data_IF_650505687955
#
_entry.id   IF_650505687955
#
_cell.length_a   1.000
_cell.length_b   1.000
_cell.length_c   1.000
_cell.angle_alpha   90.00
_cell.angle_beta   90.00
_cell.angle_gamma   90.00
#
_symmetry.space_group_name_H-M   'P 1'
#
loop_
_entity.id
_entity.type
_entity.pdbx_description
1 polymer ?
#
# COMPACT_ATOMS: atom_id res chain seq x y z
N UNK A 1 -3.19 44.54 -22.74
CA UNK A 1 -3.46 43.68 -21.97
C UNK A 1 -5.15 43.20 -21.74
N UNK A 2 -5.26 42.51 -22.31
CA UNK A 2 -6.53 41.93 -22.21
C UNK A 2 -6.64 40.93 -21.27
N UNK A 3 -7.86 41.22 -20.19
CA UNK A 3 -8.13 40.16 -19.23
C UNK A 3 -8.64 39.00 -19.91
N UNK A 4 -8.07 37.56 -19.12
CA UNK A 4 -8.92 36.62 -19.15
C UNK A 4 -9.68 36.01 -18.62
N UNK A 5 -11.63 36.11 -18.93
CA UNK A 5 -12.37 36.31 -18.39
C UNK A 5 -12.69 34.74 -17.68
N UNK A 6 -12.79 34.39 -16.21
CA UNK A 6 -12.99 33.16 -15.77
C UNK A 6 -14.24 32.15 -16.37
N UNK A 7 -15.03 32.85 -16.95
CA UNK A 7 -15.99 32.38 -17.96
C UNK A 7 -15.49 31.44 -19.21
N UNK A 8 -14.54 31.41 -20.05
CA UNK A 8 -13.93 31.02 -20.97
C UNK A 8 -13.40 29.66 -20.73
N UNK A 9 -13.32 28.77 -19.49
CA UNK A 9 -12.07 28.12 -19.05
C UNK A 9 -13.48 27.19 -18.51
N UNK A 10 -14.55 27.36 -18.16
CA UNK A 10 -15.33 25.95 -18.38
C UNK A 10 -16.18 25.53 -19.35
N UNK A 11 -16.29 25.99 -20.85
CA UNK A 11 -16.60 25.74 -22.02
C UNK A 11 -15.87 25.28 -23.13
N UNK A 12 -14.50 24.65 -22.83
CA UNK A 12 -13.18 24.21 -23.42
C UNK A 12 -13.10 22.67 -23.39
N UNK A 13 -14.55 21.42 -22.24
CA UNK A 13 -14.29 20.27 -22.42
C UNK A 13 -14.98 19.33 -23.04
N UNK A 14 -15.85 19.87 -23.91
CA UNK A 14 -16.72 19.46 -24.50
C UNK A 14 -16.41 19.71 -26.56
N UNK A 15 -15.38 19.17 -26.72
CA UNK A 15 -15.31 19.02 -28.25
C UNK A 15 -13.68 18.61 -28.32
N UNK A 16 -13.27 17.67 -28.36
CA UNK A 16 -11.84 17.26 -29.57
C UNK A 16 -12.54 15.32 -29.20
N UNK A 17 -13.67 15.05 -29.78
CA UNK A 17 -13.28 13.59 -30.04
C UNK A 17 -12.46 13.68 -31.39
N UNK A 18 -11.81 11.95 -31.40
CA UNK A 18 -11.25 11.30 -32.71
C UNK A 18 -10.03 11.62 -33.54
N UNK A 19 -9.13 11.47 -33.07
CA UNK A 19 -8.09 10.70 -34.02
C UNK A 19 -7.37 9.67 -33.46
N UNK A 20 -7.88 8.71 -33.29
CA UNK A 20 -7.41 7.20 -32.77
C UNK A 20 -6.45 6.90 -33.91
N UNK A 21 -5.40 6.57 -33.64
CA UNK A 21 -3.79 6.36 -34.52
C UNK A 21 -4.00 4.50 -33.15
N UNK A 22 -5.20 3.30 -34.25
CA UNK A 22 -4.76 2.18 -33.63
C UNK A 22 -3.61 1.83 -33.93
N UNK A 23 -2.54 1.79 -32.94
CA UNK A 23 -1.32 0.93 -32.63
C UNK A 23 -1.99 -0.10 -31.55
N UNK A 24 -2.46 -1.35 -32.03
CA UNK A 24 -2.96 -2.73 -31.49
C UNK A 24 -1.36 -3.36 -31.59
N UNK A 25 -0.98 -3.09 -30.41
CA UNK A 25 0.06 -3.76 -29.33
C UNK A 25 -0.84 -4.95 -28.68
N UNK A 26 -0.85 -6.01 -29.41
CA UNK A 26 -1.22 -7.37 -28.96
C UNK A 26 -0.08 -8.10 -27.86
N UNK A 27 -0.22 -7.36 -26.65
CA UNK A 27 -0.09 -7.97 -25.67
C UNK A 27 -0.62 -9.35 -25.40
N UNK A 28 0.80 -9.81 -25.42
CA UNK A 28 0.45 -11.65 -25.46
C UNK A 28 0.31 -11.90 -23.86
N UNK A 29 -1.08 -11.86 -23.74
CA UNK A 29 -2.04 -11.86 -22.03
C UNK A 29 -0.82 -13.75 -22.11
N UNK A 30 -0.28 -13.74 -21.99
CA UNK A 30 0.44 -14.99 -20.90
C UNK A 30 0.66 -14.70 -19.26
N UNK A 31 -0.03 -15.60 -18.77
CA UNK A 31 -0.34 -15.20 -17.31
C UNK A 31 1.05 -15.52 -16.62
N UNK A 32 1.92 -14.47 -16.64
CA UNK A 32 3.33 -14.60 -16.21
C UNK A 32 3.04 -15.99 -14.93
N UNK A 33 3.93 -16.97 -15.07
CA UNK A 33 3.83 -18.08 -14.15
C UNK A 33 3.88 -17.77 -12.29
N UNK A 34 3.50 -17.92 -11.56
CA UNK A 34 3.72 -17.27 -10.44
C UNK A 34 5.07 -17.80 -9.68
N UNK A 35 5.97 -16.61 -9.26
CA UNK A 35 7.31 -17.05 -8.52
C UNK A 35 7.10 -18.32 -7.81
N UNK A 36 7.79 -19.31 -7.70
CA UNK A 36 7.92 -20.37 -6.59
C UNK A 36 8.62 -19.49 -4.98
N UNK A 37 7.60 -19.62 -4.35
CA UNK A 37 8.09 -18.96 -3.10
C UNK A 37 8.34 -20.01 -1.75
N UNK A 38 8.79 -21.06 -2.16
CA UNK A 38 9.33 -22.35 -1.27
C UNK A 38 10.15 -21.83 -0.70
N UNK A 39 10.24 -22.09 0.78
CA UNK A 39 11.09 -21.88 1.65
C UNK A 39 10.91 -20.12 1.86
N UNK A 40 10.10 -19.15 1.55
CA UNK A 40 9.65 -17.96 2.43
C UNK A 40 8.82 -17.98 3.09
N UNK A 41 9.44 -17.06 4.10
CA UNK A 41 8.04 -16.83 5.69
C UNK A 41 7.68 -15.19 5.41
N UNK A 42 6.18 -15.23 4.82
CA UNK A 42 5.78 -13.94 4.79
C UNK A 42 4.40 -13.37 5.89
N UNK A 43 4.58 -12.21 6.81
CA UNK A 43 3.74 -12.15 7.14
C UNK A 43 2.92 -11.00 6.67
N UNK A 44 2.02 -10.94 6.86
CA UNK A 44 0.50 -9.86 5.89
C UNK A 44 -0.08 -9.53 6.39
N UNK A 45 -0.44 -7.96 7.02
CA UNK A 45 -1.05 -7.26 7.45
C UNK A 45 -2.37 -7.22 6.59
N UNK A 46 -3.24 -7.07 7.75
CA UNK A 46 -5.24 -6.88 7.07
C UNK A 46 -5.46 -8.04 5.85
N UNK A 47 -5.49 -9.20 6.39
CA UNK A 47 -6.22 -9.97 5.41
C UNK A 47 -7.33 -10.35 5.52
N UNK A 48 -8.30 -9.37 6.33
CA UNK A 48 -9.74 -9.60 5.97
C UNK A 48 -10.19 -9.86 4.77
N UNK A 49 -9.90 -8.67 3.57
CA UNK A 49 -10.48 -8.40 2.09
C UNK A 49 -9.16 -7.97 1.67
N UNK A 50 -9.49 -7.49 0.17
CA UNK A 50 -8.71 -6.88 -0.54
C UNK A 50 -7.29 -7.40 -0.93
N UNK A 51 -6.66 -6.66 -1.85
CA UNK A 51 -4.93 -6.66 -1.44
C UNK A 51 -4.43 -7.91 -0.59
N UNK A 52 -4.39 -7.65 1.24
CA UNK A 52 -3.80 -8.77 1.61
C UNK A 52 -4.34 -10.02 1.79
N UNK A 53 -5.90 -10.60 1.69
CA UNK A 53 -6.64 -11.74 1.63
C UNK A 53 -6.08 -12.49 0.12
N UNK A 54 -6.12 -11.42 -1.02
CA UNK A 54 -5.80 -11.78 -2.79
C UNK A 54 -4.12 -12.65 -1.93
N UNK A 55 -3.04 -11.93 -1.33
CA UNK A 55 -2.07 -12.13 -1.49
C UNK A 55 -1.67 -13.22 -0.63
N UNK A 56 -2.31 -13.47 0.54
CA UNK A 56 -1.95 -14.31 1.40
C UNK A 56 -2.24 -15.36 0.92
N UNK A 57 -3.50 -15.93 -0.03
CA UNK A 57 -3.80 -17.06 -0.59
C UNK A 57 -2.78 -17.11 -1.84
N UNK A 58 -2.40 -16.21 -2.45
CA UNK A 58 -1.75 -16.48 -3.99
C UNK A 58 -0.49 -16.87 -3.82
N UNK A 59 0.45 -16.10 -1.80
CA UNK A 59 1.55 -16.89 -1.53
C UNK A 59 2.14 -18.03 -1.31
N UNK A 60 0.42 -18.54 -0.30
CA UNK A 60 0.25 -19.94 0.11
C UNK A 60 0.58 -21.12 -0.68
N UNK A 61 -0.27 -20.88 -1.93
CA UNK A 61 -0.20 -21.76 -3.17
C UNK A 61 1.09 -21.55 -4.03
N UNK A 62 2.04 -20.49 -3.42
CA UNK A 62 2.90 -20.31 -4.35
C UNK A 62 4.24 -21.36 -3.72
N UNK A 63 3.79 -21.78 -2.20
CA UNK A 63 4.52 -22.90 -1.76
C UNK A 63 5.09 -21.64 -0.31
N UNK A 64 4.68 -20.61 -0.45
CA UNK A 64 5.24 -19.67 0.77
C UNK A 64 4.22 -20.03 2.32
N UNK A 65 5.44 -20.31 3.80
CA UNK A 65 4.79 -20.39 4.80
C UNK A 65 4.06 -18.89 5.11
N UNK A 66 2.82 -18.58 5.39
CA UNK A 66 2.26 -17.41 5.23
C UNK A 66 1.47 -16.83 6.36
N UNK A 67 1.59 -15.89 7.29
CA UNK A 67 1.22 -15.63 8.55
C UNK A 67 -0.14 -14.19 7.93
N UNK A 68 -1.05 -14.91 7.78
CA UNK A 68 -2.44 -14.08 7.25
C UNK A 68 -2.96 -13.33 8.64
N UNK A 69 -2.57 -11.79 9.21
CA UNK A 69 -2.88 -11.01 10.33
C UNK A 69 -4.24 -10.64 10.16
N UNK A 70 -5.13 -10.20 11.16
CA UNK A 70 -6.77 -9.22 10.74
C UNK A 70 -6.72 -9.56 12.75
N UNK A 71 -7.25 -7.96 12.67
CA UNK A 71 -7.88 -8.04 14.01
C UNK A 71 -9.09 -8.40 14.08
N UNK A 72 -9.88 -8.16 15.67
CA UNK A 72 -10.95 -8.61 16.36
C UNK A 72 -11.43 -10.02 15.95
N UNK A 73 -10.36 -11.38 16.23
CA UNK A 73 -10.74 -12.74 15.67
C UNK A 73 -11.46 -13.22 17.33
N UNK A 74 -12.69 -14.12 17.15
CA UNK A 74 -13.06 -14.72 16.29
C UNK A 74 -13.51 -13.76 15.03
N UNK A 75 -13.83 -14.12 13.56
CA UNK A 75 -14.46 -13.97 12.45
C UNK A 75 -14.54 -14.54 11.47
N UNK A 76 -15.63 -14.41 10.61
CA UNK A 76 -15.95 -15.29 9.19
C UNK A 76 -14.17 -15.69 8.21
N UNK A 77 -13.93 -14.69 8.24
CA UNK A 77 -13.02 -14.29 6.90
C UNK A 77 -11.74 -15.05 7.75
N UNK A 78 -11.31 -15.08 9.08
CA UNK A 78 -10.40 -15.66 9.73
C UNK A 78 -10.39 -17.51 9.23
N UNK A 79 -11.90 -17.47 9.56
CA UNK A 79 -12.14 -19.18 9.50
C UNK A 79 -12.56 -19.91 8.10
N UNK A 80 -13.00 -18.75 7.25
CA UNK A 80 -12.43 -19.09 5.30
C UNK A 80 -11.09 -19.14 5.25
N UNK A 81 -10.23 -18.32 5.66
CA UNK A 81 -8.70 -18.58 5.22
C UNK A 81 -8.28 -20.33 6.10
N UNK A 82 -9.03 -20.86 6.84
CA UNK A 82 -8.73 -21.93 7.71
C UNK A 82 -8.82 -22.56 7.45
N UNK A 83 -10.27 -22.80 6.43
CA UNK A 83 -10.57 -23.84 5.88
C UNK A 83 -10.09 -23.88 4.39
N UNK A 84 -9.23 -23.23 3.82
CA UNK A 84 -9.00 -22.59 2.62
C UNK A 84 -7.29 -23.59 2.75
N UNK A 85 -6.56 -23.24 3.76
CA UNK A 85 -5.38 -23.42 4.10
C UNK A 85 -5.53 -25.69 4.33
N UNK A 86 -6.29 -25.68 4.94
CA UNK A 86 -6.99 -26.94 5.55
C UNK A 86 -7.08 -28.03 4.03
N UNK A 87 -8.01 -27.44 3.13
CA UNK A 87 -8.91 -27.92 2.06
C UNK A 87 -7.34 -28.65 0.85
N UNK A 88 -6.97 -26.95 0.50
CA UNK A 88 -5.37 -26.98 -0.11
C UNK A 88 -4.02 -27.60 0.29
N UNK A 89 -4.08 -27.66 1.57
CA UNK A 89 -2.98 -27.71 2.42
C UNK A 89 -1.65 -27.37 2.40
N UNK A 90 -2.22 -25.99 2.67
CA UNK A 90 -1.50 -24.60 2.18
C UNK A 90 -0.53 -24.38 3.54
N UNK A 91 0.63 -23.83 3.79
CA UNK A 91 1.28 -23.37 5.31
C UNK A 91 0.93 -21.83 5.16
N UNK A 92 -0.10 -21.95 5.64
CA UNK A 92 -0.80 -20.42 6.09
C UNK A 92 -1.73 -20.81 7.20
N UNK A 93 -0.98 -19.72 8.29
CA UNK A 93 -2.19 -19.49 10.02
C UNK A 93 -2.48 -18.39 9.82
N UNK A 94 -3.23 -17.88 10.64
CA UNK A 94 -3.90 -16.59 10.81
C UNK A 94 -3.90 -16.76 11.78
N UNK A 95 -3.34 -14.91 12.14
CA UNK A 95 -2.83 -14.55 13.91
C UNK A 95 -3.52 -13.26 13.84
N UNK A 96 -4.20 -13.09 14.94
CA UNK A 96 -4.59 -11.56 15.27
C UNK A 96 -3.42 -10.40 15.48
N UNK A 97 -3.50 -9.45 14.68
CA UNK A 97 -2.81 -8.28 15.07
C UNK A 97 -3.87 -7.08 14.48
N UNK A 98 -4.44 -6.19 15.47
CA UNK A 98 -4.84 -5.02 15.13
C UNK A 98 -3.51 -4.23 15.75
N UNK A 99 -2.56 -3.50 14.63
CA UNK A 99 -1.86 -2.54 13.40
C UNK A 99 -1.80 -1.47 14.79
N UNK A 100 -2.63 -1.12 15.56
CA UNK A 100 -2.65 0.11 16.01
C UNK A 100 -2.34 -0.17 17.76
N UNK A 101 -2.30 -1.64 18.02
CA UNK A 101 -2.17 -2.44 19.73
C UNK A 101 -0.62 -2.98 19.26
N UNK A 102 0.13 -1.92 20.28
CA UNK A 102 1.57 -2.25 20.25
C UNK A 102 1.41 -3.71 20.87
N UNK A 103 0.32 -3.99 21.67
CA UNK A 103 0.99 -5.38 22.49
C UNK A 103 0.52 -6.66 21.44
N UNK A 104 -0.67 -6.43 20.72
CA UNK A 104 -1.15 -7.32 19.99
C UNK A 104 0.13 -7.42 18.25
N UNK A 105 0.65 -6.45 18.16
CA UNK A 105 2.02 -6.82 16.88
C UNK A 105 3.05 -7.04 17.87
N UNK A 106 3.60 -7.05 19.39
CA UNK A 106 4.65 -7.40 19.55
C UNK A 106 4.44 -9.37 20.14
N UNK A 107 3.42 -9.22 20.21
CA UNK A 107 2.68 -10.57 20.63
C UNK A 107 2.50 -11.65 18.90
N UNK A 108 2.02 -10.87 18.54
CA UNK A 108 1.83 -11.89 16.99
C UNK A 108 3.08 -11.74 15.89
N UNK A 109 3.66 -10.62 15.92
CA UNK A 109 4.94 -11.08 15.34
C UNK A 109 5.94 -12.12 15.82
N UNK A 110 5.98 -11.75 17.46
CA UNK A 110 6.74 -13.18 18.06
C UNK A 110 6.09 -14.30 18.00
N UNK A 111 4.91 -14.58 17.65
CA UNK A 111 4.45 -15.74 17.16
C UNK A 111 4.85 -16.38 15.82
N UNK A 112 4.78 -15.24 15.13
CA UNK A 112 4.81 -15.82 13.67
C UNK A 112 6.94 -15.93 13.50
N UNK A 113 7.61 -15.02 14.45
CA UNK A 113 8.77 -15.60 14.72
C UNK A 113 9.20 -16.82 15.05
N UNK A 114 8.23 -17.28 15.86
CA UNK A 114 8.55 -18.60 16.16
C UNK A 114 8.00 -19.99 15.63
N UNK A 115 7.13 -19.79 14.55
CA UNK A 115 6.76 -20.70 13.78
C UNK A 115 7.77 -20.77 12.12
N UNK A 116 8.29 -19.46 12.58
CA UNK A 116 8.95 -19.43 11.23
C UNK A 116 10.76 -19.77 11.60
N UNK A 117 10.98 -20.47 12.94
CA UNK A 117 12.43 -20.26 13.67
C UNK A 117 13.60 -19.35 13.75
N UNK A 118 12.73 -17.97 13.85
CA UNK A 118 13.21 -16.67 13.99
C UNK A 118 13.92 -15.70 13.38
N UNK A 119 13.46 -16.49 11.83
CA UNK A 119 13.53 -15.47 10.92
C UNK A 119 12.57 -15.58 10.16
N UNK A 120 12.20 -13.96 9.83
CA UNK A 120 11.09 -13.56 8.78
C UNK A 120 11.78 -13.20 7.41
N UNK A 121 11.53 -13.59 6.20
CA UNK A 121 11.92 -13.56 4.82
C UNK A 121 11.12 -12.18 4.48
N UNK A 122 9.64 -12.28 4.86
CA UNK A 122 8.82 -10.40 4.07
C UNK A 122 8.08 -10.32 5.32
N UNK A 123 7.90 -9.10 5.22
CA UNK A 123 6.91 -8.32 5.61
C UNK A 123 6.07 -7.72 5.43
N UNK A 124 4.87 -7.36 5.01
CA UNK A 124 4.35 -7.08 4.13
C UNK A 124 2.96 -5.87 5.16
N UNK A 125 3.32 -4.71 5.31
CA UNK A 125 2.35 -3.76 5.59
C UNK A 125 1.16 -3.34 4.44
N UNK A 126 -0.01 -4.07 4.95
CA UNK A 126 -1.05 -3.64 4.24
C UNK A 126 -2.44 -2.77 4.82
N UNK A 127 -2.59 -3.58 5.98
CA UNK A 127 -3.43 -2.90 6.46
C UNK A 127 -3.89 -1.28 6.08
N UNK A 128 -4.74 -1.30 5.70
CA UNK A 128 -5.10 0.75 6.05
C UNK A 128 -6.19 0.90 6.21
N UNK A 129 -6.56 1.88 6.10
CA UNK A 129 -8.03 2.73 6.23
C UNK A 129 -8.16 3.99 5.51
N UNK A 130 -9.05 4.42 5.01
CA UNK A 130 -9.67 5.17 4.19
C UNK A 130 -11.01 6.30 4.54
N UNK A 131 -11.14 7.63 4.89
CA UNK A 131 -12.15 8.87 4.79
C UNK A 131 -11.88 9.55 3.60
N UNK A 132 -13.09 9.97 3.18
CA UNK A 132 -13.22 11.06 2.04
C UNK A 132 -13.56 12.05 2.59
N UNK A 133 -13.43 13.20 1.79
CA UNK A 133 -14.31 14.40 1.62
C UNK A 133 -12.92 15.27 2.12
N UNK A 134 -13.42 16.92 2.41
CA UNK A 134 -12.70 17.83 2.44
C UNK A 134 -11.83 17.42 2.93
N UNK A 135 -10.30 18.41 3.38
CA UNK A 135 -9.49 18.24 5.12
C UNK A 135 -10.03 18.40 5.83
N UNK A 136 -11.10 20.10 5.42
CA UNK A 136 -11.99 21.23 7.08
C UNK A 136 -12.56 20.00 7.58
N UNK A 137 -13.48 18.86 6.97
CA UNK A 137 -14.26 18.32 7.44
C UNK A 137 -14.03 17.22 8.20
N UNK A 138 -12.27 16.53 7.87
CA UNK A 138 -11.76 15.47 8.74
C UNK A 138 -11.52 15.82 9.98
N UNK A 139 -12.20 15.51 11.08
CA UNK A 139 -12.39 15.70 12.61
C UNK A 139 -11.03 15.13 13.11
N UNK A 140 -10.68 15.12 14.10
CA UNK A 140 -9.15 14.89 14.82
C UNK A 140 -9.22 13.42 15.15
N UNK A 141 -10.52 13.02 15.33
CA UNK A 141 -10.53 11.41 15.72
C UNK A 141 -10.48 10.70 14.14
N UNK A 142 -10.87 11.47 13.17
CA UNK A 142 -10.96 10.07 12.11
C UNK A 142 -9.66 10.47 11.15
N UNK A 143 -8.71 11.61 11.77
CA UNK A 143 -7.35 11.81 11.05
C UNK A 143 -6.42 11.06 11.78
N UNK A 144 -6.72 11.25 13.00
CA UNK A 144 -5.97 9.94 14.17
C UNK A 144 -5.79 8.22 14.06
N UNK A 145 -7.38 8.29 13.75
CA UNK A 145 -7.55 6.86 13.46
C UNK A 145 -7.05 6.40 12.04
N UNK A 146 -6.85 7.29 10.96
CA UNK A 146 -5.99 7.28 9.37
C UNK A 146 -4.25 6.92 9.54
N UNK A 147 -3.68 7.78 10.69
CA UNK A 147 -2.44 7.78 10.66
C UNK A 147 -2.00 6.61 11.87
N UNK A 148 -2.81 6.45 12.94
CA UNK A 148 -3.05 5.46 13.68
C UNK A 148 -2.66 3.88 13.02
N UNK A 149 -3.52 3.65 11.88
CA UNK A 149 -3.62 2.28 10.76
C UNK A 149 -2.36 2.43 10.20
N UNK A 150 -2.17 3.52 9.33
CA UNK A 150 -1.73 3.84 7.90
C UNK A 150 -0.27 3.91 7.82
N UNK A 151 0.03 5.17 9.14
CA UNK A 151 1.61 5.54 9.17
C UNK A 151 1.98 4.64 10.60
N UNK A 152 1.65 4.84 11.87
CA UNK A 152 2.36 4.27 12.78
C UNK A 152 2.37 2.68 12.51
N UNK A 153 0.98 2.10 12.29
CA UNK A 153 0.86 0.67 12.17
C UNK A 153 1.78 -0.34 11.36
N UNK A 154 2.41 0.65 10.61
CA UNK A 154 3.60 -0.18 10.08
C UNK A 154 4.64 -0.08 10.13
N UNK A 155 4.74 1.40 10.63
CA UNK A 155 5.98 2.05 11.95
C UNK A 155 6.13 0.54 13.25
N UNK A 156 4.83 -0.05 13.64
CA UNK A 156 5.19 -0.88 14.93
C UNK A 156 5.51 -1.89 14.49
N UNK A 157 4.99 -2.20 12.90
CA UNK A 157 5.29 -3.69 12.58
C UNK A 157 6.92 -3.45 12.13
N UNK A 158 7.22 -2.75 11.57
CA UNK A 158 8.51 -2.67 11.43
C UNK A 158 9.63 -3.16 12.59
N UNK A 159 9.12 -2.21 13.26
CA UNK A 159 10.22 -1.98 14.78
C UNK A 159 9.88 -3.42 15.58
N UNK A 160 8.89 -4.28 15.21
CA UNK A 160 8.50 -5.64 15.99
C UNK A 160 9.57 -6.79 15.24
N UNK A 161 9.62 -6.61 14.01
CA UNK A 161 10.64 -7.55 12.85
C UNK A 161 11.87 -7.14 12.73
N UNK A 162 12.31 -6.13 12.76
CA UNK A 162 13.59 -5.43 12.46
C UNK A 162 15.03 -6.26 13.09
N UNK A 163 14.86 -6.08 14.38
CA UNK A 163 16.00 -7.19 14.83
C UNK A 163 16.25 -8.29 14.69
N UNK A 164 14.66 -9.04 14.16
CA UNK A 164 15.40 -10.67 13.71
C UNK A 164 15.90 -10.47 12.41
N UNK A 165 15.39 -9.80 11.45
CA UNK A 165 15.63 -9.35 10.29
C UNK A 165 17.51 -9.15 10.19
N UNK A 166 17.86 -7.96 10.57
CA UNK A 166 19.30 -7.19 11.23
C UNK A 166 19.95 -8.26 11.41
N UNK A 167 19.71 -9.41 12.48
CA UNK A 167 20.46 -10.62 12.53
C UNK A 167 20.65 -11.41 11.78
N UNK A 168 19.59 -11.69 10.92
CA UNK A 168 19.88 -12.77 9.95
C UNK A 168 20.59 -12.08 8.62
N UNK A 169 20.70 -10.73 8.77
CA UNK A 169 21.00 -9.93 7.66
C UNK A 169 20.45 -10.12 6.31
N UNK A 170 19.23 -9.81 6.66
CA UNK A 170 18.29 -10.63 5.53
C UNK A 170 16.79 -10.10 5.62
N UNK A 171 15.86 -9.97 5.07
CA UNK A 171 14.89 -8.89 5.19
C UNK A 171 13.93 -8.22 3.69
N UNK A 172 12.63 -8.17 3.54
CA UNK A 172 12.25 -7.46 2.81
C UNK A 172 10.76 -7.04 3.79
N UNK A 173 10.85 -5.43 3.47
CA UNK A 173 9.32 -4.95 4.38
C UNK A 173 8.80 -4.26 3.01
N UNK A 174 8.09 -4.72 2.62
CA UNK A 174 6.93 -4.33 1.37
C UNK A 174 5.86 -2.93 2.56
N UNK A 175 5.39 -1.97 2.47
CA UNK A 175 5.16 -1.17 2.17
C UNK A 175 3.89 -0.71 1.12
N UNK A 176 2.58 -0.98 1.42
CA UNK A 176 1.59 -0.82 0.58
C UNK A 176 0.71 0.57 0.84
N UNK A 177 1.09 1.16 -0.17
CA UNK A 177 1.14 3.08 -0.58
C UNK A 177 0.29 3.27 -1.28
N UNK A 178 -0.16 4.26 -2.46
CA UNK A 178 -0.71 4.52 -3.32
C UNK A 178 -0.37 5.50 -3.91
N UNK A 179 -0.77 5.03 -5.49
CA UNK A 179 -0.41 6.52 -6.25
C UNK A 179 -1.00 7.72 -5.62
N UNK A 180 -1.59 8.25 -4.69
CA UNK A 180 -2.59 9.47 -3.98
C UNK A 180 -1.05 9.50 -2.71
N UNK A 181 0.15 8.95 -2.56
CA UNK A 181 1.09 9.01 -1.95
C UNK A 181 2.28 9.89 -2.62
N UNK A 182 2.02 10.17 -3.56
CA UNK A 182 3.13 10.82 -4.78
C UNK A 182 2.77 12.06 -5.17
N UNK A 183 0.51 12.10 -5.91
CA UNK A 183 -0.06 13.28 -6.26
C UNK A 183 -1.86 13.33 -5.56
N UNK A 184 -2.05 14.25 -5.66
CA UNK A 184 -2.89 14.58 -4.53
C UNK A 184 -4.52 15.07 -5.42
N UNK A 185 -5.58 14.33 -4.75
CA UNK A 185 -6.69 14.48 -5.55
C UNK A 185 -7.45 15.35 -4.69
N UNK A 186 -8.72 16.06 -4.71
CA UNK A 186 -9.41 16.64 -3.66
C UNK A 186 -10.57 15.87 -3.45
N UNK A 187 -10.74 16.06 -1.88
CA UNK A 187 -11.73 14.98 -1.27
C UNK A 187 -11.73 13.35 -0.69
N UNK A 188 -10.21 13.86 -0.33
CA UNK A 188 -9.56 12.33 0.06
C UNK A 188 -9.32 12.59 1.16
N UNK A 189 -9.24 13.99 1.93
CA UNK A 189 -8.95 14.49 3.12
C UNK A 189 -7.55 14.15 3.87
N UNK A 190 -7.33 13.39 4.84
CA UNK A 190 -5.83 12.85 5.10
C UNK A 190 -5.68 11.79 5.04
N UNK A 191 -6.20 11.42 3.86
CA UNK A 191 -5.66 9.69 3.06
C UNK A 191 -4.36 10.00 2.41
N UNK A 192 -4.28 10.99 1.69
CA UNK A 192 -3.10 11.46 0.83
C UNK A 192 -1.56 11.57 1.96
N UNK A 193 -2.16 12.73 2.72
CA UNK A 193 -1.28 13.06 3.86
C UNK A 193 -0.29 11.77 4.87
N UNK A 194 -1.57 10.47 4.92
CA UNK A 194 -0.56 9.52 5.06
C UNK A 194 -0.04 8.71 4.61
N UNK A 195 0.05 8.48 3.34
CA UNK A 195 0.41 7.97 2.23
C UNK A 195 1.62 8.67 2.05
N UNK A 196 1.76 9.72 1.93
CA UNK A 196 3.49 10.37 1.52
C UNK A 196 3.70 10.37 3.03
N UNK A 197 3.29 10.51 4.28
CA UNK A 197 3.89 10.40 4.92
C UNK A 197 4.29 9.13 5.19
N UNK A 198 3.82 7.63 4.98
CA UNK A 198 4.36 6.01 4.66
C UNK A 198 5.83 6.08 3.76
N UNK A 199 5.47 6.59 2.98
CA UNK A 199 6.36 7.23 1.66
C UNK A 199 8.05 7.44 2.03
N UNK A 200 7.71 8.68 2.71
CA UNK A 200 9.19 9.66 3.49
C UNK A 200 10.05 8.35 4.50
N UNK A 201 9.23 7.64 5.33
CA UNK A 201 9.37 6.95 6.54
C UNK A 201 9.95 5.63 5.71
N UNK A 202 9.19 5.35 4.92
CA UNK A 202 10.10 3.82 3.77
C UNK A 202 10.98 4.54 2.86
N UNK A 203 11.16 5.30 2.63
CA UNK A 203 12.84 5.55 2.09
C UNK A 203 13.56 5.97 3.58
N UNK A 204 13.66 6.74 4.29
CA UNK A 204 14.35 6.81 5.19
C UNK A 204 14.55 5.46 5.82
N UNK A 205 13.67 4.64 6.19
CA UNK A 205 14.29 2.93 6.59
C UNK A 205 15.29 2.40 5.41
N UNK A 206 14.88 2.54 4.24
CA UNK A 206 15.58 2.15 3.16
C UNK A 206 17.02 2.40 2.97
N UNK A 207 17.30 3.53 3.28
CA UNK A 207 18.45 3.88 3.36
C UNK A 207 19.37 3.34 4.73
N UNK A 208 18.76 3.45 5.85
CA UNK A 208 19.02 3.09 7.35
C UNK A 208 19.54 1.39 6.89
N UNK A 209 18.16 0.45 6.42
CA UNK A 209 18.48 -0.50 6.26
C UNK A 209 20.07 -1.04 4.89
N UNK A 210 20.38 -0.66 4.52
CA UNK A 210 21.32 -0.93 3.01
C UNK A 210 22.65 -1.87 4.04
N UNK A 211 23.29 -0.88 5.57
CA UNK A 211 24.03 -1.62 6.47
C UNK A 211 23.90 -3.21 6.84
N UNK A 212 22.29 -3.51 6.90
CA UNK A 212 21.88 -4.60 7.92
C UNK A 212 21.09 -5.73 6.61
N UNK A 213 21.24 -5.41 5.66
CA UNK A 213 21.34 -6.37 4.22
C UNK A 213 19.33 -6.69 4.14
N UNK A 214 18.63 -5.44 5.09
CA UNK A 214 17.29 -5.41 5.07
C UNK A 214 16.42 -4.40 4.03
N UNK A 215 16.02 -4.85 3.03
CA UNK A 215 15.44 -4.05 2.07
C UNK A 215 13.98 -3.76 2.53
N UNK A 216 13.89 -2.29 1.69
CA UNK A 216 12.32 -2.00 1.80
C UNK A 216 11.69 -1.80 0.39
N UNK A 217 10.58 -2.12 0.22
CA UNK A 217 9.61 -1.62 -1.01
C UNK A 217 8.52 -1.13 -1.21
N UNK A 218 8.45 -0.19 -1.67
CA UNK A 218 6.79 0.31 -1.41
C UNK A 218 6.13 -0.14 -2.97
N UNK A 219 4.80 -0.62 -3.06
CA UNK A 219 4.11 -0.81 -4.13
C UNK A 219 2.95 0.35 -3.89
N UNK A 220 2.83 0.61 -4.78
CA UNK A 220 1.88 2.27 -5.02
C UNK A 220 0.89 1.93 -6.05
N UNK A 221 -0.78 0.88 -5.52
CA UNK A 221 -1.97 0.23 -6.53
C UNK A 221 -2.05 2.37 -6.79
N UNK A 222 -2.65 2.41 -8.31
CA UNK A 222 -3.65 2.47 -8.61
C UNK A 222 -5.18 2.19 -7.79
N UNK A 223 -5.93 2.50 -8.62
CA UNK A 223 -7.36 2.22 -8.20
C UNK A 223 -7.86 0.80 -8.69
N UNK A 224 -8.47 0.09 -7.46
CA UNK A 224 -8.78 -1.36 -7.80
C UNK A 224 -10.27 -1.63 -7.42
N UNK A 225 -11.50 -2.35 -7.64
CA UNK A 225 -12.06 -2.69 -6.98
C UNK A 225 -11.99 -3.60 -5.71
N UNK A 226 -12.00 -2.84 -4.80
CA UNK A 226 -11.38 -3.56 -3.25
C UNK A 226 -12.84 -3.48 -2.48
N UNK A 227 -12.58 -4.18 -1.14
CA UNK A 227 -13.39 -3.35 0.06
C UNK A 227 -13.17 -2.19 0.52
N UNK A 228 -11.74 -1.81 0.23
CA UNK A 228 -11.50 -0.04 0.63
C UNK A 228 -12.43 0.53 0.69
N UNK A 229 -12.97 0.56 -0.91
CA UNK A 229 -14.06 1.78 -1.18
C UNK A 229 -15.28 1.40 -0.51
N UNK A 230 -15.78 0.26 -0.11
CA UNK A 230 -16.92 -0.01 1.07
C UNK A 230 -16.88 0.43 1.96
N UNK A 231 -15.94 0.25 2.43
CA UNK A 231 -15.27 0.72 4.31
C UNK A 231 -14.65 2.19 3.82
N UNK A 232 -14.77 2.42 3.40
CA UNK A 232 -14.20 4.72 2.94
C UNK A 232 -15.38 5.10 2.79
N UNK A 233 -16.08 4.00 1.88
CA UNK A 233 -18.04 5.03 2.25
C UNK A 233 -18.43 4.91 3.49
N UNK A 234 -18.89 3.93 4.08
CA UNK A 234 -18.89 3.87 5.88
C UNK A 234 -18.41 4.73 6.65
N UNK A 235 -17.40 4.95 6.72
CA UNK A 235 -16.48 5.73 7.28
C UNK A 235 -16.37 7.05 7.13
N UNK A 236 -16.76 7.63 5.88
CA UNK A 236 -17.03 8.81 5.58
C UNK A 236 -18.51 9.45 5.55
N UNK A 237 -19.80 8.19 5.85
CA UNK A 237 -20.84 8.62 6.17
C UNK A 237 -21.11 8.87 7.77
N UNK A 238 -20.35 7.91 8.33
CA UNK A 238 -20.22 8.54 9.74
C UNK A 238 -19.26 9.67 9.82
N UNK A 239 -18.74 10.00 9.39
CA UNK A 239 -17.84 11.13 9.50
C UNK A 239 -19.00 12.63 9.66
N UNK A 240 -19.24 12.52 7.99
CA UNK A 240 -20.68 13.66 7.57
C UNK A 240 -21.34 13.37 8.75
N UNK A 241 -22.23 12.07 9.39
CA UNK A 241 -23.15 12.43 9.96
C UNK A 241 -22.98 13.00 11.66
N UNK A 242 -21.83 13.07 12.16
CA UNK A 242 -20.58 14.04 13.13
C UNK A 242 -20.37 15.18 12.68
N UNK A 243 -20.54 15.31 11.59
CA UNK A 243 -19.47 16.95 11.56
C UNK A 243 -20.59 18.29 11.50
N UNK A 244 -19.76 19.04 11.81
CA UNK A 244 -20.56 20.61 12.17
C UNK A 244 -20.90 21.43 11.18
N UNK A 245 -22.06 21.84 10.58
CA UNK A 245 -22.84 22.16 9.66
C UNK A 245 -22.34 23.45 8.97
N UNK A 246 -21.11 24.38 10.48
CA UNK A 246 -19.81 25.55 9.75
C UNK A 246 -18.94 24.64 8.88
N UNK A 247 -18.59 23.52 9.01
CA UNK A 247 -17.39 22.78 8.21
C UNK A 247 -18.06 22.36 7.16
N UNK A 248 -19.64 21.51 6.96
CA UNK A 248 -20.08 21.72 5.61
C UNK A 248 -20.53 22.47 4.98
N UNK A 249 -20.54 23.62 5.10
CA UNK A 249 -20.94 24.35 4.54
C UNK A 249 -19.98 25.38 2.80
N UNK A 250 -20.22 25.41 1.82
CA UNK A 250 -19.35 25.65 0.87
C UNK A 250 -18.64 24.09 0.25
N UNK A 251 -18.79 23.23 1.00
CA UNK A 251 -18.30 22.00 0.26
C UNK A 251 -19.39 20.94 -0.42
N UNK A 252 -20.46 21.52 -0.62
CA UNK A 252 -21.51 20.70 -0.92
C UNK A 252 -21.65 19.32 -2.05
N UNK A 253 -21.31 20.67 -3.10
CA UNK A 253 -20.33 19.55 -4.29
C UNK A 253 -19.57 18.84 -4.00
N UNK A 254 -18.67 18.67 -2.91
CA UNK A 254 -17.34 17.78 -3.25
C UNK A 254 -17.76 16.42 -1.89
N UNK A 255 -19.01 17.09 -1.16
CA UNK A 255 -19.42 15.63 -0.52
C UNK A 255 -20.82 15.16 -0.77
N UNK A 256 -21.63 15.56 -1.63
CA UNK A 256 -22.52 14.75 -2.68
C UNK A 256 -22.15 13.42 -3.05
N UNK A 257 -20.78 13.07 -3.55
CA UNK A 257 -20.37 11.93 -3.84
C UNK A 257 -20.04 10.66 -2.97
N UNK A 258 -20.08 11.42 -1.56
CA UNK A 258 -19.66 10.76 -0.65
C UNK A 258 -20.38 9.62 -0.20
N UNK A 259 -19.77 8.10 0.53
CA UNK A 259 -20.76 7.26 0.59
C UNK A 259 -20.81 6.32 -0.69
N UNK A 260 -20.97 7.01 -2.11
CA UNK A 260 -20.75 6.44 -3.15
C UNK A 260 -19.77 6.05 -4.26
N UNK A 261 -18.89 6.39 -3.16
CA UNK A 261 -17.20 5.91 -4.65
C UNK A 261 -17.13 4.56 -4.46
N UNK A 262 -17.17 4.50 -5.74
CA UNK A 262 -15.87 3.23 -6.51
C UNK A 262 -14.73 3.44 -7.37
N UNK A 263 -14.13 2.73 -7.31
CA UNK A 263 -12.43 2.98 -7.50
C UNK A 263 -12.39 1.55 -8.51
N UNK A 264 -11.13 1.95 -9.36
CA UNK A 264 -10.65 0.90 -10.36
C UNK A 264 -11.76 -0.05 -11.70
N UNK A 265 -12.86 0.19 -11.27
CA UNK A 265 -13.46 -0.49 -12.52
C UNK A 265 -13.33 -1.60 -12.95
N UNK A 266 -12.78 -1.99 -13.83
CA UNK A 266 -12.63 -3.67 -14.59
C UNK A 266 -11.21 -4.09 -14.10
N UNK A 267 -10.39 -2.91 -13.48
CA UNK A 267 -8.98 -3.53 -13.50
C UNK A 267 -9.38 -5.10 -12.02
N UNK A 268 -7.76 -5.71 -12.23
CA UNK A 268 -8.08 -7.41 -11.80
C UNK A 268 -7.21 -6.31 -10.22
N UNK A 269 -7.59 -6.91 -8.89
CA UNK A 269 -7.29 -6.84 -7.73
C UNK A 269 -5.98 -7.68 -7.46
N UNK A 270 -5.55 -8.88 -8.73
CA UNK A 270 -4.70 -9.47 -8.41
C UNK A 270 -3.59 -8.95 -8.80
N UNK A 271 -3.35 -7.64 -9.94
CA UNK A 271 -2.38 -7.38 -10.27
C UNK A 271 -1.49 -6.84 -8.98
N UNK A 272 -2.07 -6.87 -7.40
CA UNK A 272 -1.28 -6.06 -6.86
C UNK A 272 -0.35 -7.15 -5.75
N UNK A 273 -0.79 -7.88 -6.09
CA UNK A 273 -0.57 -9.82 -5.27
C UNK A 273 0.77 -9.94 -6.25
N UNK A 274 0.66 -9.90 -7.43
CA UNK A 274 1.90 -10.28 -8.56
C UNK A 274 2.62 -9.52 -8.78
N UNK A 275 2.47 -8.36 -8.10
CA UNK A 275 3.55 -7.62 -8.62
C UNK A 275 4.47 -7.60 -7.10
N UNK A 276 3.77 -7.53 -5.85
CA UNK A 276 4.72 -7.99 -4.61
C UNK A 276 5.09 -9.40 -4.44
N UNK A 277 4.53 -10.80 -5.51
CA UNK A 277 5.57 -11.89 -5.94
C UNK A 277 6.95 -11.14 -6.90
N UNK A 278 6.60 -10.31 -7.86
CA UNK A 278 7.95 -10.15 -8.46
C UNK A 278 9.07 -9.51 -7.84
N UNK A 279 8.33 -8.91 -6.84
CA UNK A 279 9.27 -8.00 -6.22
C UNK A 279 9.91 -9.27 -5.06
N UNK A 280 9.60 -9.94 -4.44
CA UNK A 280 9.43 -10.83 -3.51
C UNK A 280 11.07 -12.23 -4.22
N UNK A 281 10.63 -12.07 -5.57
CA UNK A 281 11.40 -13.08 -6.04
C UNK A 281 12.71 -12.43 -6.57
N UNK A 282 12.89 -11.05 -6.87
CA UNK A 282 13.84 -10.43 -7.60
C UNK A 282 15.39 -11.01 -6.04
N UNK A 283 16.25 -10.60 -7.10
CA UNK A 283 17.59 -10.97 -6.19
C UNK A 283 17.44 -9.77 -4.92
N UNK A 284 18.36 -10.31 -4.02
CA UNK A 284 18.28 -9.26 -3.30
C UNK A 284 19.55 -8.21 -3.52
N UNK A 285 19.06 -6.67 -3.26
CA UNK A 285 20.28 -6.13 -3.86
C UNK A 285 19.39 -5.11 -5.12
N UNK A 286 19.10 -5.72 -5.80
CA UNK A 286 18.10 -5.42 -7.15
C UNK A 286 16.33 -4.95 -7.27
N UNK A 287 15.95 -5.19 -5.81
CA UNK A 287 14.74 -4.34 -5.65
C UNK A 287 14.23 -3.03 -5.83
N UNK A 288 13.69 -2.45 -6.18
CA UNK A 288 12.71 -1.13 -6.45
C UNK A 288 12.84 -0.80 -5.30
N UNK A 289 13.20 0.96 -4.80
CA UNK A 289 12.29 1.58 -3.83
C UNK A 289 10.86 1.44 -4.29
N UNK A 290 10.34 1.69 -5.48
CA UNK A 290 9.44 2.25 -5.59
C UNK A 290 8.64 1.34 -6.55
N UNK A 291 7.61 0.61 -6.29
CA UNK A 291 6.77 -0.58 -7.43
C UNK A 291 5.08 0.56 -8.12
N UNK A 292 5.01 1.12 -8.81
CA UNK A 292 3.62 1.71 -9.08
C UNK A 292 2.97 0.57 -9.87
N UNK A 293 1.85 -0.01 -9.55
CA UNK A 293 0.62 -0.82 -10.21
C UNK A 293 -0.23 -0.27 -10.11
N UNK A 294 -0.50 -0.11 -11.72
CA UNK A 294 -1.83 -0.13 -12.65
C UNK A 294 -1.84 -0.24 -13.73
N UNK A 295 -2.63 -1.11 -14.89
CA UNK A 295 -3.12 -1.42 -16.00
C UNK A 295 -2.86 -0.14 -16.77
N UNK A 296 -3.36 0.94 -16.37
CA UNK A 296 -3.34 2.42 -17.13
C UNK A 296 -2.51 3.40 -16.59
N UNK A 297 -2.92 4.53 -16.13
CA UNK A 297 -2.42 5.56 -15.68
C UNK A 297 -1.61 5.45 -14.28
N UNK A 298 0.01 5.91 -14.25
CA UNK A 298 0.45 5.77 -13.38
C UNK A 298 1.38 7.20 -13.24
N UNK A 299 0.71 8.60 -12.53
CA UNK A 299 1.28 9.75 -12.54
C UNK A 299 2.52 9.82 -11.43
N UNK A 300 2.47 8.93 -10.41
CA UNK A 300 3.69 9.17 -9.84
C UNK A 300 4.79 8.74 -10.35
N UNK A 301 5.10 8.02 -11.32
CA UNK A 301 6.13 7.46 -11.97
C UNK A 301 7.67 8.50 -12.17
N UNK A 302 6.79 9.93 -12.56
CA UNK A 302 7.96 10.91 -13.45
C UNK A 302 8.59 11.91 -12.08
N UNK A 303 7.23 11.62 -11.00
CA UNK A 303 7.79 11.91 -9.58
C UNK A 303 8.55 11.44 -9.10
N UNK A 304 8.65 9.86 -9.11
CA UNK A 304 9.52 9.30 -8.31
C UNK A 304 11.15 8.98 -8.70
N UNK A 305 10.82 9.12 -10.65
CA UNK A 305 11.87 9.41 -11.13
C UNK A 305 13.49 10.18 -10.93
N UNK A 306 12.27 11.99 -10.98
CA UNK A 306 12.67 13.18 -10.24
C UNK A 306 13.76 13.07 -8.88
N UNK A 307 12.04 12.64 -8.04
CA UNK A 307 12.41 12.53 -6.58
C UNK A 307 14.19 11.21 -6.39
N UNK A 308 14.33 10.39 -7.04
CA UNK A 308 15.32 9.55 -6.86
C UNK A 308 16.72 10.16 -7.41
N UNK A 309 16.67 10.95 -8.83
CA UNK A 309 17.67 11.84 -9.52
C UNK A 309 18.32 13.00 -7.90
N UNK A 310 17.05 13.60 -7.09
CA UNK A 310 17.65 14.85 -6.77
C UNK A 310 18.13 13.94 -5.26
N UNK A 311 17.56 13.00 -4.78
CA UNK A 311 18.11 12.56 -3.58
C UNK A 311 19.59 11.67 -4.02
N UNK A 312 19.93 11.16 -5.27
CA UNK A 312 21.73 10.59 -5.59
C UNK A 312 22.08 12.11 -5.64
N UNK A 313 21.30 13.14 -6.57
CA UNK A 313 22.55 14.27 -6.60
C UNK A 313 22.84 15.21 -5.53
N UNK A 314 22.13 15.25 -4.44
CA UNK A 314 22.10 15.99 -3.29
C UNK A 314 23.05 15.12 -2.51
N UNK A 315 22.71 13.82 -2.05
CA UNK A 315 23.36 13.04 -0.78
C UNK A 315 24.39 12.49 -1.17
N UNK A 316 24.44 11.80 -2.88
CA UNK A 316 25.16 10.84 -3.21
C UNK A 316 26.88 10.55 -2.88
N UNK A 317 27.30 12.12 -2.92
CA UNK A 317 28.26 12.54 -2.48
C UNK A 317 29.12 13.05 -1.01
N UNK A 318 27.25 12.66 0.06
CA UNK A 318 28.02 12.68 1.26
C UNK A 318 28.32 11.26 2.14
N UNK A 319 28.69 11.45 3.35
CA UNK A 319 28.94 10.16 3.82
C UNK A 319 27.88 8.90 3.81
N UNK A 320 26.69 9.48 3.54
CA UNK A 320 25.44 8.42 3.17
C UNK A 320 25.31 8.20 1.25
N UNK A 321 25.81 8.70 0.75
CA UNK A 321 26.28 8.70 -0.53
C UNK A 321 26.10 6.70 -0.56
N UNK A 322 26.99 6.32 -0.31
CA UNK A 322 26.96 4.36 -0.83
C UNK A 322 25.40 4.21 -0.60
N UNK A 323 24.62 3.98 0.85
CA UNK A 323 23.24 4.03 0.58
C UNK A 323 22.25 4.46 0.07
N UNK A 324 22.27 5.54 0.08
CA UNK A 324 21.28 6.42 -1.23
C UNK A 324 21.70 5.50 -2.41
N UNK A 325 23.08 5.82 -3.02
CA UNK A 325 22.63 5.16 -4.33
C UNK A 325 22.39 2.92 -4.75
N UNK A 326 23.38 2.60 -3.23
CA UNK A 326 22.38 1.34 -3.56
C UNK A 326 20.56 1.15 -3.56
N UNK A 327 19.90 2.43 -2.36
CA UNK A 327 18.17 2.11 -2.88
C UNK A 327 18.01 2.76 -3.83
N UNK A 328 18.79 3.49 -4.52
CA UNK A 328 18.24 4.12 -6.25
C UNK A 328 18.94 3.60 -7.30
N UNK A 329 19.37 2.03 -7.06
CA UNK A 329 20.63 1.59 -8.09
C UNK A 329 21.55 2.43 -9.19
N UNK A 330 21.74 3.37 -8.76
CA UNK A 330 23.03 4.76 -9.28
C UNK A 330 24.65 4.39 -8.43
#
# INVERSE_FOLDING_TARGET
MSQINRRTLLAGAAATGALAATATIAQDDKVKPIPDMKGKSVLITGCSSGFGRLAAEHFARAGAKVFATMRRLPRQEADELRVLALNEKLDLQVIEIDVTSDKQVEEGVKQALVACGGTLDVLINNAGVSYGGPVEIQDMAATQHMFETNVFGPHRMARAVLPAMRAAKSGLIINVSSQLGRVIAPAYGQYSPTKFALEAMSEAMAYELVPHGVEVTVIEPGGYPTNIWKNANENSLELLARAEEEHLDGYRQLIEQLGQRTGGGSTDPMDVPRAMAEVIAMVPGTRPLRRAVHPGNKPQLPINDLAAKVQVDWLGASPYGPWIKAVHNA
#
